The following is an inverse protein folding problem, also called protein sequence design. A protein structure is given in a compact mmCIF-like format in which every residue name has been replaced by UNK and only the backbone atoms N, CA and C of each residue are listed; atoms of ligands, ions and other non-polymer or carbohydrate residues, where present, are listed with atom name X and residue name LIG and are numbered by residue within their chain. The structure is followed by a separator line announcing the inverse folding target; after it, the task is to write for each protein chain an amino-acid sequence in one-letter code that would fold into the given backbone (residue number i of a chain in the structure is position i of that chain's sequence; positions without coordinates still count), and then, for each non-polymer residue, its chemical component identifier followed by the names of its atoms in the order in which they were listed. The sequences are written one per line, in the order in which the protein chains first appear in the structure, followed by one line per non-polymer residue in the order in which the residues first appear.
data_IF_025905739342
#
_entry.id   IF_025905739342
#
_cell.length_a   1.000
_cell.length_b   1.000
_cell.length_c   1.000
_cell.angle_alpha   90.00
_cell.angle_beta   90.00
_cell.angle_gamma   90.00
#
_symmetry.space_group_name_H-M   'P 1'
#
loop_
_entity.id
_entity.type
_entity.pdbx_description
1 polymer ?
#
# COMPACT_ATOMS: atom_id res chain seq x y z
N UNK A 1 -12.92 0.90 17.34
CA UNK A 1 -11.93 1.77 16.65
C UNK A 1 -10.69 1.47 16.51
N UNK A 2 -9.78 2.05 17.70
CA UNK A 2 -8.52 2.12 18.19
C UNK A 2 -8.28 0.33 18.46
N UNK A 3 -9.46 -0.47 18.89
CA UNK A 3 -8.51 -1.73 18.94
C UNK A 3 -8.17 -2.65 17.79
N UNK A 4 -9.24 -2.34 16.92
CA UNK A 4 -8.66 -3.37 15.18
C UNK A 4 -7.72 -1.98 14.77
N UNK A 5 -7.31 -0.88 15.11
CA UNK A 5 -5.74 -0.81 14.55
C UNK A 5 -5.92 0.32 13.91
N UNK A 6 -7.31 1.17 14.02
CA UNK A 6 -7.44 2.14 13.72
C UNK A 6 -7.26 3.56 14.29
N UNK A 7 -6.94 4.72 13.77
CA UNK A 7 -6.39 6.03 14.23
C UNK A 7 -7.25 7.03 13.38
N UNK A 8 -7.76 8.25 14.00
CA UNK A 8 -8.85 8.90 13.49
C UNK A 8 -8.48 10.16 12.66
N UNK A 9 -8.35 10.02 10.94
CA UNK A 9 -7.97 11.19 9.97
C UNK A 9 -8.93 11.73 9.37
N UNK A 10 -9.33 12.71 10.07
CA UNK A 10 -11.05 13.60 10.00
C UNK A 10 -10.44 14.64 8.78
N UNK A 11 -11.40 14.18 7.76
CA UNK A 11 -11.36 15.62 6.63
C UNK A 11 -12.46 16.56 7.25
N UNK A 12 -12.62 17.37 6.18
CA UNK A 12 -14.35 18.03 6.21
C UNK A 12 -15.02 17.31 5.43
N UNK A 13 -15.03 16.55 4.06
CA UNK A 13 -16.02 15.77 3.93
C UNK A 13 -16.13 14.45 4.16
N UNK A 14 -15.18 14.18 5.33
CA UNK A 14 -15.14 12.58 5.79
C UNK A 14 -14.92 12.57 7.33
N UNK A 15 -16.08 13.16 8.24
CA UNK A 15 -15.64 13.58 9.36
C UNK A 15 -15.23 12.11 10.09
N UNK A 16 -15.58 11.06 10.21
CA UNK A 16 -15.26 9.60 10.85
C UNK A 16 -14.13 9.15 9.88
N UNK A 17 -13.40 9.48 9.22
CA UNK A 17 -12.41 8.94 8.47
C UNK A 17 -11.34 8.26 9.46
N UNK A 18 -11.08 6.88 9.80
CA UNK A 18 -9.71 6.19 9.96
C UNK A 18 -9.00 5.66 9.09
N UNK A 19 -7.55 5.25 9.87
CA UNK A 19 -6.30 4.86 8.81
C UNK A 19 -5.94 3.44 9.90
N UNK A 20 -6.04 2.46 9.39
CA UNK A 20 -5.11 1.52 9.90
C UNK A 20 -3.76 1.76 9.85
N UNK A 21 -2.72 1.72 11.39
CA UNK A 21 -1.40 1.83 11.74
C UNK A 21 -0.68 0.77 10.85
N UNK A 22 -1.19 -0.57 10.54
CA UNK A 22 -0.39 -1.63 9.62
C UNK A 22 -0.67 -1.46 8.25
N UNK A 23 -1.42 -1.36 7.80
CA UNK A 23 -2.01 -1.79 6.58
C UNK A 23 -2.21 -0.64 5.76
N UNK A 24 -2.22 0.33 6.15
CA UNK A 24 -2.54 2.15 5.74
C UNK A 24 -4.02 2.29 5.33
N UNK A 25 -4.90 0.96 5.18
CA UNK A 25 -6.35 1.08 4.78
C UNK A 25 -6.81 2.18 5.15
N UNK A 26 -8.07 3.14 4.69
CA UNK A 26 -8.89 4.01 4.93
C UNK A 26 -9.83 3.28 5.07
N UNK A 27 -10.80 3.80 5.94
CA UNK A 27 -12.41 3.33 5.97
C UNK A 27 -12.95 4.55 6.67
N UNK A 28 -14.34 5.28 5.88
CA UNK A 28 -15.21 6.20 6.21
C UNK A 28 -16.36 5.36 6.59
N UNK A 29 -17.81 6.21 7.03
CA UNK A 29 -19.46 6.32 6.17
C UNK A 29 -19.40 4.93 7.65
N UNK A 30 -19.11 4.76 8.60
CA UNK A 30 -19.52 3.77 9.95
C UNK A 30 -20.72 4.59 10.19
N UNK A 31 -21.39 3.07 10.38
CA UNK A 31 -23.16 2.65 11.33
C UNK A 31 -22.28 2.41 12.67
N UNK A 32 -23.06 2.90 13.56
CA UNK A 32 -22.91 2.50 15.19
C UNK A 32 -23.06 0.90 15.37
N UNK A 33 -23.60 0.23 14.41
CA UNK A 33 -23.46 -1.41 14.25
C UNK A 33 -22.68 -1.80 13.80
N UNK A 34 -21.67 -1.29 13.22
CA UNK A 34 -20.35 -1.56 12.68
C UNK A 34 -19.13 -2.59 13.23
N UNK A 35 -19.02 -3.93 13.32
CA UNK A 35 -17.35 -4.58 13.96
C UNK A 35 -16.49 -3.90 13.08
N UNK A 36 -15.92 -3.23 14.04
CA UNK A 36 -14.50 -2.91 13.38
C UNK A 36 -13.05 -4.02 13.25
N UNK A 37 -13.39 -5.18 13.42
CA UNK A 37 -12.48 -5.75 13.08
C UNK A 37 -12.97 -6.80 11.80
N UNK A 38 -14.14 -6.82 11.51
CA UNK A 38 -15.05 -7.21 10.84
C UNK A 38 -14.98 -6.26 9.20
N UNK A 39 -14.88 -5.16 9.28
CA UNK A 39 -14.81 -4.41 8.37
C UNK A 39 -13.54 -4.02 8.27
N UNK A 40 -12.51 -4.17 8.80
CA UNK A 40 -11.39 -4.01 8.41
C UNK A 40 -10.53 -5.49 7.85
N UNK A 41 -11.33 -6.72 8.33
CA UNK A 41 -10.95 -7.74 7.28
C UNK A 41 -11.80 -7.91 6.19
N UNK A 42 -12.69 -7.35 5.89
CA UNK A 42 -13.26 -7.73 4.73
C UNK A 42 -13.13 -6.31 3.80
N UNK A 43 -12.12 -5.37 3.96
CA UNK A 43 -11.72 -4.38 3.17
C UNK A 43 -10.66 -4.46 2.93
N UNK A 44 -9.62 -4.93 3.93
CA UNK A 44 -7.98 -5.54 3.99
C UNK A 44 -8.03 -7.14 4.23
N UNK A 45 -8.36 -7.74 3.85
CA UNK A 45 -8.35 -9.39 4.11
C UNK A 45 -6.89 -10.04 4.75
N UNK A 46 -5.61 -9.19 3.60
CA UNK A 46 -4.44 -9.71 4.34
C UNK A 46 -4.20 -8.77 5.32
N UNK A 47 -4.19 -7.97 5.74
CA UNK A 47 -4.16 -6.94 6.97
C UNK A 47 -3.15 -7.94 7.92
N UNK A 48 -1.37 -7.59 7.62
CA UNK A 48 -1.40 -8.67 9.23
C UNK A 48 -1.74 -8.79 10.44
N UNK A 49 -2.38 -7.17 10.45
CA UNK A 49 -2.76 -7.02 12.45
C UNK A 49 -4.15 -7.33 12.29
N UNK A 50 -5.43 -7.54 11.46
CA UNK A 50 -6.41 -7.68 11.26
C UNK A 50 -6.32 -8.89 11.42
N UNK A 51 -5.78 -10.13 10.85
CA UNK A 51 -5.45 -11.78 11.14
C UNK A 51 -5.45 -12.07 12.64
N UNK A 52 -4.60 -11.42 13.46
CA UNK A 52 -4.28 -11.76 14.80
C UNK A 52 -5.89 -11.43 15.45
N UNK A 53 -6.86 -10.58 15.36
CA UNK A 53 -8.38 -10.04 15.81
C UNK A 53 -7.84 -9.47 17.00
N UNK A 54 -6.53 -9.08 17.60
CA UNK A 54 -6.30 -8.87 19.06
C UNK A 54 -5.74 -7.36 19.21
N UNK A 55 -6.12 -6.83 20.19
CA UNK A 55 -5.87 -5.33 20.34
C UNK A 55 -3.95 -5.44 20.82
N UNK A 56 -3.42 -4.45 20.69
CA UNK A 56 -1.64 -4.69 20.68
C UNK A 56 -1.14 -4.98 21.69
N UNK A 57 -2.12 -4.86 23.38
CA UNK A 57 -1.43 -4.87 24.51
C UNK A 57 -1.45 -6.43 24.70
N UNK A 58 -2.57 -7.31 23.73
CA UNK A 58 -2.41 -8.89 23.79
C UNK A 58 -1.73 -9.74 22.93
N UNK A 59 -0.55 -9.04 22.24
CA UNK A 59 0.09 -9.17 21.10
C UNK A 59 1.05 -9.93 21.85
N UNK A 60 1.67 -10.86 21.76
CA UNK A 60 3.55 -11.29 22.17
C UNK A 60 4.31 -11.35 21.46
N UNK A 61 5.47 -10.58 21.37
CA UNK A 61 6.40 -9.90 21.06
C UNK A 61 6.72 -10.58 20.06
N UNK A 62 6.78 -12.09 19.84
CA UNK A 62 6.49 -12.64 18.47
C UNK A 62 6.05 -12.39 17.68
N UNK A 63 4.56 -12.23 18.00
CA UNK A 63 3.39 -12.07 16.85
C UNK A 63 3.35 -10.54 16.50
N UNK A 64 3.79 -9.47 17.41
CA UNK A 64 4.20 -8.36 16.83
C UNK A 64 5.16 -7.96 15.68
N UNK A 65 6.57 -9.05 16.48
CA UNK A 65 7.39 -8.99 15.26
C UNK A 65 7.12 -9.62 14.11
N UNK A 66 6.26 -10.55 14.01
CA UNK A 66 5.55 -10.97 12.68
C UNK A 66 5.23 -10.22 12.08
N UNK A 67 4.18 -9.25 12.59
CA UNK A 67 3.53 -8.40 11.82
C UNK A 67 3.92 -7.52 11.29
N UNK A 68 4.73 -6.93 11.55
CA UNK A 68 6.00 -6.08 11.44
C UNK A 68 6.53 -6.50 10.17
N UNK A 69 7.62 -7.55 9.91
CA UNK A 69 8.33 -8.48 9.19
C UNK A 69 7.26 -8.58 7.77
N UNK A 70 5.90 -8.80 8.12
CA UNK A 70 5.14 -8.55 6.99
C UNK A 70 4.57 -7.80 6.40
N UNK A 71 4.40 -6.46 7.27
CA UNK A 71 4.48 -5.31 6.80
C UNK A 71 5.08 -5.18 5.80
N UNK A 72 6.84 -4.76 6.40
CA UNK A 72 7.96 -4.98 5.57
C UNK A 72 7.67 -5.59 4.10
N UNK A 73 7.62 -6.78 4.15
CA UNK A 73 7.54 -7.70 3.11
C UNK A 73 6.92 -6.83 2.13
N UNK A 74 5.67 -6.69 2.39
CA UNK A 74 4.53 -6.17 1.70
C UNK A 74 4.93 -4.40 0.72
N UNK A 75 5.65 -3.77 1.65
CA UNK A 75 5.95 -3.18 1.17
C UNK A 75 7.19 -3.09 -0.34
N UNK A 76 8.17 -3.66 0.09
CA UNK A 76 8.86 -4.08 -0.54
C UNK A 76 8.39 -4.54 -1.96
N UNK A 77 8.09 -5.68 -1.71
CA UNK A 77 7.08 -6.13 -2.89
C UNK A 77 6.55 -4.94 -3.50
N UNK A 78 5.31 -4.14 -3.14
CA UNK A 78 4.92 -2.92 -3.84
C UNK A 78 6.10 -2.02 -4.86
N UNK A 79 7.33 -2.17 -3.67
CA UNK A 79 8.08 -0.53 -4.34
C UNK A 79 8.87 -1.37 -5.35
N UNK A 80 9.18 -2.83 -5.08
CA UNK A 80 9.80 -3.47 -6.38
C UNK A 80 8.99 -3.81 -7.73
N UNK A 81 7.78 -3.66 -7.39
CA UNK A 81 7.28 -4.01 -8.93
C UNK A 81 6.33 -2.81 -9.54
N UNK A 82 6.22 -1.44 -8.71
CA UNK A 82 6.84 -0.16 -9.16
C UNK A 82 7.98 0.06 -10.06
N UNK A 83 9.00 -0.39 -9.12
CA UNK A 83 10.19 -0.38 -10.17
C UNK A 83 10.51 -1.07 -11.14
N UNK A 84 10.33 -2.43 -11.53
CA UNK A 84 9.73 -3.10 -12.61
C UNK A 84 9.01 -3.15 -13.45
N UNK A 85 8.02 -2.08 -13.04
CA UNK A 85 6.66 -1.55 -13.96
C UNK A 85 7.42 -0.32 -15.00
N UNK A 86 8.50 0.50 -13.92
CA UNK A 86 8.71 1.53 -14.36
C UNK A 86 9.85 1.64 -15.50
N UNK A 87 10.95 0.59 -15.03
CA UNK A 87 11.83 -0.53 -16.06
C UNK A 87 11.40 -0.66 -17.47
N UNK A 88 10.25 -1.39 -17.29
CA UNK A 88 9.85 -2.35 -18.32
C UNK A 88 9.28 -1.07 -19.15
N UNK A 89 8.18 -0.10 -18.98
CA UNK A 89 7.97 1.10 -20.29
C UNK A 89 9.05 1.94 -20.51
N UNK A 90 10.54 2.21 -19.89
CA UNK A 90 11.44 2.82 -20.09
C UNK A 90 12.17 1.79 -21.28
N UNK A 91 12.20 0.39 -21.38
CA UNK A 91 12.37 -0.43 -22.39
C UNK A 91 11.62 -0.20 -23.73
N UNK A 92 10.34 -0.10 -23.63
CA UNK A 92 9.27 0.35 -24.24
C UNK A 92 9.39 1.47 -25.07
N UNK A 93 10.04 2.32 -24.70
CA UNK A 93 10.25 3.77 -24.88
C UNK A 93 11.79 3.48 -25.91
N UNK A 94 12.48 2.90 -25.70
CA UNK A 94 13.76 2.50 -26.10
C UNK A 94 13.84 2.68 -28.08
N UNK A 95 13.23 1.51 -28.32
CA UNK A 95 13.58 1.77 -29.73
C UNK A 95 13.14 2.69 -30.57
N UNK A 96 12.42 3.64 -30.20
CA UNK A 96 11.60 4.87 -30.24
C UNK A 96 12.97 6.36 -30.62
N UNK A 97 13.93 6.15 -29.39
CA UNK A 97 14.82 6.62 -29.02
C UNK A 97 16.06 6.33 -29.92
N UNK A 98 16.22 5.41 -30.05
CA UNK A 98 17.40 4.28 -31.16
C UNK A 98 16.99 5.18 -32.65
N UNK A 99 15.81 5.25 -32.83
CA UNK A 99 15.58 5.64 -34.14
C UNK A 99 15.70 6.83 -34.33
N UNK A 100 15.14 7.69 -33.40
CA UNK A 100 15.75 9.23 -33.62
C UNK A 100 16.98 9.84 -33.46
N UNK A 101 17.59 8.94 -32.99
CA UNK A 101 19.45 9.24 -33.20
C UNK A 101 19.82 9.03 -34.21
N UNK A 102 19.65 7.89 -35.18
CA UNK A 102 19.73 7.60 -36.16
C UNK A 102 19.57 8.56 -36.95
N UNK A 103 18.64 9.16 -37.17
CA UNK A 103 18.24 9.94 -38.66
C UNK A 103 18.96 11.22 -37.92
N UNK A 104 18.77 11.98 -36.54
CA UNK A 104 19.93 12.77 -36.40
C UNK A 104 21.06 12.82 -36.44
N UNK A 105 22.02 12.17 -37.21
CA UNK A 105 23.03 11.93 -37.39
C UNK A 105 23.69 11.64 -38.56
N UNK A 106 22.84 11.36 -39.30
CA UNK A 106 22.83 11.08 -40.99
C UNK A 106 22.21 13.09 -41.09
N UNK A 107 21.68 13.02 -40.64
CA UNK A 107 21.31 14.74 -41.08
C UNK A 107 22.63 15.53 -40.48
N UNK A 108 23.68 15.29 -39.83
CA UNK A 108 25.04 15.90 -39.50
C UNK A 108 26.34 15.67 -40.07
N UNK A 109 26.13 14.77 -41.46
CA UNK A 109 26.89 14.46 -42.24
C UNK A 109 26.68 14.96 -43.70
N UNK A 110 25.60 16.01 -43.76
CA UNK A 110 25.25 16.63 -44.97
C UNK A 110 25.96 17.56 -44.90
#
# INVERSE_FOLDING_TARGET
MAEAGFFHIPSKSDPDAVRCFVCAKDLDSWCPEDDPWSEHLKHSEMCPFAQFQKRQTQLTCRQWLSIMQLKQKALWKETIDQKISELAMQFEATPQQIFKRADESDDALS
#
